data_IF_556291296682
#
_entry.id   IF_556291296682
#
_cell.length_a   1.000
_cell.length_b   1.000
_cell.length_c   1.000
_cell.angle_alpha   90.00
_cell.angle_beta   90.00
_cell.angle_gamma   90.00
#
_symmetry.space_group_name_H-M   'P 1'
#
loop_
_entity.id
_entity.type
_entity.pdbx_description
1 polymer ?
#
# COMPACT_ATOMS: atom_id res chain seq x y z
N UNK A 1 37.76 -5.15 16.46
CA UNK A 1 37.25 -4.71 14.45
C UNK A 1 36.02 -4.92 14.92
N UNK A 2 35.28 -4.38 14.53
CA UNK A 2 33.68 -4.29 14.87
C UNK A 2 33.18 -3.93 13.15
N UNK A 3 32.77 -4.06 12.33
CA UNK A 3 32.71 -3.34 10.70
C UNK A 3 30.93 -3.26 10.92
N UNK A 4 30.88 -2.03 11.31
CA UNK A 4 29.37 -1.27 10.88
C UNK A 4 29.30 -1.84 9.63
N UNK A 5 28.65 -2.33 8.89
CA UNK A 5 28.14 -2.22 7.68
C UNK A 5 26.72 -1.10 7.37
N UNK A 6 27.31 -0.18 6.73
CA UNK A 6 26.33 0.54 6.68
C UNK A 6 25.61 -0.17 5.29
N UNK A 7 24.44 -0.24 5.47
CA UNK A 7 23.25 -1.07 4.04
C UNK A 7 23.12 0.00 3.28
N UNK A 8 24.08 0.42 2.19
CA UNK A 8 24.15 1.82 1.40
C UNK A 8 22.63 1.63 0.29
N UNK A 9 21.68 2.66 0.89
CA UNK A 9 20.71 3.06 0.65
C UNK A 9 19.63 4.36 1.00
N UNK A 10 20.87 5.24 2.41
CA UNK A 10 20.03 6.12 3.07
C UNK A 10 20.41 7.70 2.66
N UNK A 11 19.65 8.47 2.15
CA UNK A 11 19.38 9.64 1.47
C UNK A 11 19.92 10.98 2.87
N UNK A 12 20.84 10.67 3.35
CA UNK A 12 20.24 10.82 4.80
C UNK A 12 19.65 11.30 5.81
N UNK A 13 18.21 10.35 5.43
CA UNK A 13 17.55 10.78 6.32
C UNK A 13 17.30 9.80 7.48
N UNK A 14 16.48 10.07 8.35
CA UNK A 14 16.19 9.01 9.59
C UNK A 14 15.81 7.44 8.95
N UNK A 15 16.11 6.62 10.29
CA UNK A 15 15.54 5.53 10.33
C UNK A 15 14.16 5.59 9.91
N UNK A 16 13.63 4.36 9.27
CA UNK A 16 11.86 4.45 9.25
C UNK A 16 11.61 3.23 10.31
N UNK A 17 10.34 4.12 11.26
CA UNK A 17 10.64 2.99 12.57
C UNK A 17 9.29 2.71 12.39
N UNK A 18 8.18 3.02 11.27
CA UNK A 18 6.91 2.79 11.67
C UNK A 18 6.59 3.28 10.07
N UNK A 19 5.39 2.52 9.36
CA UNK A 19 4.84 2.47 8.12
C UNK A 19 3.34 2.27 7.94
N UNK A 20 2.88 3.04 7.25
CA UNK A 20 1.03 2.61 7.00
C UNK A 20 1.19 2.35 5.53
N UNK A 21 0.59 1.01 5.59
CA UNK A 21 0.65 0.03 4.28
C UNK A 21 -0.53 0.41 3.69
N UNK A 22 -0.80 0.40 2.44
CA UNK A 22 -1.95 0.49 1.63
C UNK A 22 -2.30 -1.13 1.47
N UNK A 23 -3.23 -1.71 1.86
CA UNK A 23 -3.44 -2.81 2.64
C UNK A 23 -4.58 -3.31 1.25
N UNK A 24 -4.72 -4.63 0.55
CA UNK A 24 -5.50 -4.93 -0.66
C UNK A 24 -6.53 -6.20 0.52
N UNK A 25 -5.46 -6.99 0.66
CA UNK A 25 -5.57 -8.20 1.49
C UNK A 25 -4.90 -8.92 0.20
N UNK A 26 -4.90 -8.73 -1.39
CA UNK A 26 -4.18 -9.20 -2.01
C UNK A 26 -2.76 -10.15 -1.87
N UNK A 27 -2.30 -10.89 -2.56
CA UNK A 27 -1.15 -11.54 -2.85
C UNK A 27 -0.05 -10.73 -1.86
N UNK A 28 0.24 -9.80 -2.91
CA UNK A 28 1.32 -8.58 -3.26
C UNK A 28 1.40 -7.75 -2.11
N UNK A 29 0.15 -7.15 -1.26
CA UNK A 29 0.43 -6.14 -0.17
C UNK A 29 0.35 -7.21 0.85
N UNK A 30 -0.18 -8.08 1.11
CA UNK A 30 0.48 -9.54 1.63
C UNK A 30 1.72 -9.86 2.23
N UNK A 31 2.48 -9.87 0.76
CA UNK A 31 3.87 -10.27 1.19
C UNK A 31 4.64 -9.01 1.44
N UNK A 32 4.40 -7.67 1.55
CA UNK A 32 4.82 -6.76 1.27
C UNK A 32 5.06 -6.54 3.48
N UNK A 33 4.09 -6.92 3.87
CA UNK A 33 4.22 -6.63 5.65
C UNK A 33 5.27 -7.51 6.47
N UNK A 34 6.16 -8.72 5.83
CA UNK A 34 6.29 -9.37 6.54
C UNK A 34 8.24 -8.66 5.42
N UNK A 35 7.66 -8.09 4.04
CA UNK A 35 9.13 -7.58 3.84
C UNK A 35 9.65 -6.26 4.25
N UNK A 36 8.41 -5.49 4.79
CA UNK A 36 8.66 -3.98 5.42
C UNK A 36 9.55 -4.59 6.77
N UNK A 37 9.03 -5.89 7.81
CA UNK A 37 9.77 -5.79 8.74
C UNK A 37 10.68 -6.67 8.66
N UNK A 38 11.51 -7.49 7.91
CA UNK A 38 12.88 -7.49 7.15
C UNK A 38 13.64 -6.98 7.19
N UNK A 39 13.41 -5.97 6.36
CA UNK A 39 14.27 -5.03 5.36
C UNK A 39 14.06 -3.52 6.33
N UNK A 40 13.39 -3.49 6.89
CA UNK A 40 13.22 -1.77 7.41
C UNK A 40 13.42 -1.90 9.12
N UNK A 41 13.24 -3.27 9.35
CA UNK A 41 13.20 -3.44 11.04
C UNK A 41 11.75 -2.70 11.36
N UNK A 42 10.89 -2.09 10.59
CA UNK A 42 9.80 -1.04 11.27
C UNK A 42 8.40 -2.21 11.72
N UNK A 43 7.62 -1.02 12.26
CA UNK A 43 6.16 -1.49 12.85
C UNK A 43 5.30 -1.36 11.47
N UNK A 44 4.42 -2.13 11.26
CA UNK A 44 3.82 -2.01 9.77
C UNK A 44 2.50 -1.73 10.34
N UNK A 45 1.70 -0.89 10.26
CA UNK A 45 -0.05 -0.76 9.90
C UNK A 45 -0.12 -1.02 8.83
N UNK A 46 -1.08 -1.78 8.63
CA UNK A 46 -1.93 -1.27 8.06
C UNK A 46 -3.42 -0.49 7.35
N UNK A 47 -3.79 -0.14 6.33
CA UNK A 47 -5.09 0.92 6.10
C UNK A 47 -5.69 0.35 4.73
N UNK A 48 -7.25 0.14 4.80
CA UNK A 48 -7.50 -0.08 3.60
C UNK A 48 -9.07 0.79 3.46
N UNK A 49 -9.30 1.51 2.64
CA UNK A 49 -10.33 2.26 2.28
C UNK A 49 -11.47 0.99 1.69
N UNK A 50 -12.86 1.10 2.73
CA UNK A 50 -14.15 0.74 2.02
C UNK A 50 -14.35 2.08 0.22
N UNK A 51 -14.33 1.80 -0.46
CA UNK A 51 -15.42 2.45 -1.34
C UNK A 51 -16.33 1.64 -2.41
N UNK A 52 -16.54 0.83 -1.78
CA UNK A 52 -17.74 -0.33 -2.21
C UNK A 52 -17.31 -1.99 -2.91
N UNK A 53 -16.07 -2.19 -2.57
CA UNK A 53 -15.40 -3.43 -3.47
C UNK A 53 -16.53 -4.75 -2.30
N UNK A 54 -17.32 -4.45 -1.57
CA UNK A 54 -18.48 -5.69 -0.69
C UNK A 54 -17.23 -6.85 -0.21
N UNK A 55 -17.52 -7.74 -0.60
CA UNK A 55 -17.07 -9.04 0.17
C UNK A 55 -15.36 -9.49 -0.07
N UNK A 56 -14.43 -8.49 -0.48
CA UNK A 56 -13.03 -7.81 -0.09
C UNK A 56 -12.49 -7.97 0.88
N UNK A 57 -13.69 -7.06 1.88
CA UNK A 57 -13.52 -6.30 2.88
C UNK A 57 -13.51 -7.64 4.31
N UNK A 58 -14.24 -8.82 4.36
CA UNK A 58 -14.50 -9.66 4.97
C UNK A 58 -13.49 -10.66 5.70
N UNK A 59 -13.61 -10.09 6.73
CA UNK A 59 -11.87 -11.04 7.85
C UNK A 59 -10.48 -10.31 7.19
N UNK A 60 -10.42 -9.50 6.36
CA UNK A 60 -9.45 -8.71 5.81
C UNK A 60 -8.52 -7.91 7.38
N UNK A 61 -9.42 -7.19 8.04
CA UNK A 61 -8.28 -7.03 9.39
C UNK A 61 -7.87 -8.09 10.39
N UNK A 62 -8.45 -9.49 10.57
CA UNK A 62 -7.74 -10.41 11.04
C UNK A 62 -6.55 -10.83 9.93
N UNK A 63 -6.50 -11.27 8.42
CA UNK A 63 -5.60 -11.41 8.15
C UNK A 63 -4.24 -10.41 8.07
N UNK A 64 -4.65 -9.24 8.13
CA UNK A 64 -3.43 -8.08 8.39
C UNK A 64 -2.88 -8.35 9.70
N UNK A 65 -3.17 -8.83 10.62
CA UNK A 65 -2.83 -8.62 11.90
C UNK A 65 -1.93 -9.96 11.82
N UNK A 66 -2.81 -11.18 11.26
CA UNK A 66 -1.82 -12.58 11.17
C UNK A 66 -0.92 -13.12 10.37
N UNK A 67 -0.55 -11.72 9.25
CA UNK A 67 0.21 -11.31 8.18
C UNK A 67 1.76 -10.95 8.65
N UNK A 68 1.08 -9.63 10.06
CA UNK A 68 2.27 -9.97 10.80
C UNK A 68 2.56 -7.86 10.92
N UNK A 69 1.00 -7.34 10.70
CA UNK A 69 0.95 -5.81 10.84
C UNK A 69 0.05 -5.81 12.97
N UNK A 70 0.96 -4.57 12.85
CA UNK A 70 0.56 -3.92 14.25
C UNK A 70 -1.15 -3.78 14.73
N UNK A 71 -1.47 -2.97 13.76
CA UNK A 71 -2.64 -2.18 13.62
C UNK A 71 -3.24 -2.60 12.12
N UNK A 72 -4.59 -2.37 11.72
CA UNK A 72 -5.15 -2.30 10.47
C UNK A 72 -6.34 -1.53 10.73
N UNK A 73 -6.27 -0.91 10.29
CA UNK A 73 -7.53 0.61 9.87
C UNK A 73 -8.19 0.03 8.78
N UNK A 74 -9.27 -0.44 8.84
CA UNK A 74 -10.41 -0.43 7.57
C UNK A 74 -11.48 0.94 7.73
N UNK A 75 -11.40 1.83 6.61
CA UNK A 75 -12.33 3.14 6.76
C UNK A 75 -13.61 3.14 5.61
N UNK A 76 -14.93 3.19 5.89
CA UNK A 76 -15.81 3.24 5.04
C UNK A 76 -16.03 4.82 4.57
N UNK A 77 -15.20 4.95 3.27
CA UNK A 77 -15.14 6.40 2.76
C UNK A 77 -15.81 6.31 1.38
N UNK A 78 -16.94 5.78 1.28
CA UNK A 78 -17.86 5.56 -0.13
C UNK A 78 -18.71 6.36 -0.26
N UNK A 79 -19.45 7.45 1.10
CA UNK A 79 -20.05 8.84 0.82
C UNK A 79 -19.16 9.73 0.93
N UNK A 80 -17.75 10.06 1.03
CA UNK A 80 -16.82 11.25 0.83
C UNK A 80 -16.41 10.88 -0.70
N UNK A 81 -15.99 9.70 -1.38
CA UNK A 81 -15.92 9.34 -2.66
C UNK A 81 -16.63 9.59 -3.39
N UNK A 82 -18.08 9.72 -3.00
CA UNK A 82 -19.26 9.95 -4.09
C UNK A 82 -18.73 11.95 -3.92
N UNK A 83 -19.32 12.24 -2.77
CA UNK A 83 -19.58 13.84 -2.41
C UNK A 83 -18.10 14.53 -3.36
N UNK A 84 -16.94 14.26 -3.26
CA UNK A 84 -15.83 14.83 -2.93
C UNK A 84 -15.36 14.31 -4.36
N UNK A 85 -15.17 13.70 -4.81
CA UNK A 85 -14.44 12.78 -5.86
C UNK A 85 -15.77 12.55 -7.51
N UNK A 86 -16.65 11.76 -7.27
CA UNK A 86 -17.62 11.67 -8.50
C UNK A 86 -18.00 12.59 -8.52
N UNK A 87 -18.78 13.13 -7.47
CA UNK A 87 -20.01 14.52 -8.13
C UNK A 87 -19.03 15.63 -8.71
N UNK A 88 -18.51 16.02 -8.39
CA UNK A 88 -17.00 17.21 -8.65
C UNK A 88 -16.85 16.78 -10.57
N UNK A 89 -16.27 15.48 -10.52
CA UNK A 89 -15.93 15.00 -12.04
C UNK A 89 -16.73 14.47 -12.75
N UNK A 90 -17.97 14.71 -12.04
CA UNK A 90 -19.60 14.22 -13.07
C UNK A 90 -19.77 15.81 -13.64
N UNK A 91 -20.07 16.74 -13.09
CA UNK A 91 -20.16 17.99 -13.20
C UNK A 91 -19.37 18.66 -13.87
N UNK A 92 -18.15 18.23 -14.21
CA UNK A 92 -16.77 18.57 -15.09
C UNK A 92 -16.88 17.94 -16.14
N UNK A 93 -17.93 17.27 -16.55
CA UNK A 93 -17.80 16.29 -17.58
C UNK A 93 -16.71 15.50 -17.72
N UNK A 94 -15.55 14.61 -16.68
CA UNK A 94 -14.55 14.62 -17.11
C UNK A 94 -14.47 13.05 -17.82
N UNK A 95 -13.85 13.31 -18.39
CA UNK A 95 -13.24 11.93 -19.84
C UNK A 95 -12.22 11.74 -20.18
N UNK A 96 -11.32 10.72 -19.76
CA UNK A 96 -10.05 10.82 -20.19
C UNK A 96 -9.92 10.51 -21.50
N UNK A 97 -9.25 10.55 -22.33
CA UNK A 97 -8.82 10.52 -23.95
C UNK A 97 -10.57 9.82 -24.57
N UNK A 98 -11.33 10.50 -24.13
CA UNK A 98 -12.90 10.57 -24.61
C UNK A 98 -13.57 9.23 -24.17
N UNK A 99 -13.06 8.27 -23.44
CA UNK A 99 -13.66 6.97 -23.34
C UNK A 99 -13.70 6.42 -21.56
N UNK A 100 -12.43 6.96 -21.02
CA UNK A 100 -12.26 6.75 -19.60
C UNK A 100 -12.86 7.30 -18.71
N UNK A 101 -13.80 7.03 -17.86
CA UNK A 101 -14.24 7.45 -16.50
C UNK A 101 -13.60 8.18 -15.40
N UNK A 102 -12.56 7.60 -15.55
CA UNK A 102 -11.25 8.19 -14.23
C UNK A 102 -11.65 7.45 -12.94
N UNK A 103 -12.63 6.48 -12.98
CA UNK A 103 -13.02 5.68 -11.45
C UNK A 103 -11.69 5.52 -10.82
N UNK A 104 -10.93 4.68 -10.73
CA UNK A 104 -9.64 4.39 -10.57
C UNK A 104 -8.90 5.21 -10.00
N UNK A 105 -8.83 6.62 -10.87
CA UNK A 105 -7.55 7.59 -10.81
C UNK A 105 -8.33 8.48 -9.53
N UNK A 106 -9.74 8.61 -9.34
CA UNK A 106 -9.91 9.21 -8.41
C UNK A 106 -9.96 8.96 -7.27
N UNK A 107 -10.07 7.44 -7.56
CA UNK A 107 -9.98 6.59 -5.51
C UNK A 107 -8.85 6.94 -5.55
N UNK A 108 -7.48 7.05 -6.11
CA UNK A 108 -5.99 7.40 -5.33
C UNK A 108 -5.82 8.18 -4.80
N UNK A 109 -6.20 9.41 -4.90
CA UNK A 109 -5.48 10.44 -4.08
C UNK A 109 -6.85 10.39 -3.22
N UNK A 110 -7.77 10.29 -3.01
CA UNK A 110 -8.95 9.48 -1.60
C UNK A 110 -8.03 8.62 -0.62
N UNK A 111 -7.76 7.62 -0.96
CA UNK A 111 -6.61 6.52 -0.25
C UNK A 111 -5.39 7.04 0.02
N UNK A 112 -5.19 7.83 -0.37
CA UNK A 112 -3.19 8.47 -0.32
C UNK A 112 -3.85 9.44 1.05
N UNK A 113 -4.54 10.28 0.86
CA UNK A 113 -4.83 11.72 1.62
C UNK A 113 -5.51 10.29 3.37
N UNK A 114 -6.05 9.67 3.32
CA UNK A 114 -6.56 9.12 4.81
C UNK A 114 -5.00 7.85 5.43
N UNK A 115 -4.34 7.84 4.41
CA UNK A 115 -3.24 7.13 4.62
C UNK A 115 -2.19 8.33 5.18
N UNK A 116 -2.03 9.39 4.77
CA UNK A 116 -1.21 10.05 5.47
C UNK A 116 -1.95 10.85 6.76
N UNK A 117 -3.52 11.10 7.08
CA UNK A 117 -4.13 11.39 8.10
C UNK A 117 -3.52 9.87 8.98
N UNK A 118 -3.46 8.54 8.58
CA UNK A 118 -2.86 7.66 9.82
C UNK A 118 -1.53 7.64 10.20
N UNK A 119 -0.95 7.80 9.00
CA UNK A 119 0.57 8.45 9.45
C UNK A 119 0.74 9.31 10.35
N UNK A 120 -0.15 10.14 10.56
CA UNK A 120 0.06 11.98 11.27
C UNK A 120 -0.36 11.24 12.79
N UNK A 121 -1.80 10.38 12.68
CA UNK A 121 -2.62 9.89 14.41
C UNK A 121 -1.55 9.21 14.89
N UNK A 122 -0.60 8.14 13.79
CA UNK A 122 0.23 7.18 14.50
C UNK A 122 1.82 7.59 14.65
N UNK A 123 2.11 8.54 14.55
CA UNK A 123 3.38 9.37 14.06
C UNK A 123 4.25 8.47 13.47
N UNK A 124 4.00 7.86 12.10
CA UNK A 124 4.21 6.86 11.18
C UNK A 124 6.01 7.91 10.86
N UNK A 125 6.58 7.36 9.75
CA UNK A 125 7.94 8.14 9.37
C UNK A 125 7.70 7.87 8.29
N UNK A 126 6.88 7.10 7.24
CA UNK A 126 6.63 6.29 6.18
C UNK A 126 5.08 5.96 5.76
N UNK A 127 5.01 6.24 4.59
CA UNK A 127 3.94 5.52 3.66
C UNK A 127 4.19 4.24 3.27
N UNK A 128 3.56 3.37 2.41
CA UNK A 128 3.99 2.45 1.58
C UNK A 128 2.79 2.19 0.77
N UNK A 129 3.16 1.20 -0.60
CA UNK A 129 2.16 0.65 -1.51
C UNK A 129 2.45 -0.41 -2.19
N UNK A 130 1.45 -1.17 -2.72
CA UNK A 130 1.65 -2.26 -3.49
C UNK A 130 1.81 -2.21 -4.78
N UNK A 131 1.27 -0.86 -5.17
CA UNK A 131 1.64 -0.64 -6.67
C UNK A 131 2.92 -1.13 -7.59
N UNK A 132 2.51 -1.81 -9.22
CA UNK A 132 3.84 -2.03 -9.28
C UNK A 132 4.37 -0.65 -10.36
N UNK A 133 5.87 -0.98 -10.47
CA UNK A 133 6.72 0.00 -10.98
C UNK A 133 6.47 0.32 -12.59
N UNK A 134 5.59 0.12 -13.15
CA UNK A 134 4.96 -0.11 -14.66
C UNK A 134 3.56 0.98 -14.72
N UNK A 135 2.48 1.05 -13.48
CA UNK A 135 1.27 1.29 -13.72
C UNK A 135 1.72 2.96 -13.00
N UNK A 136 0.07 3.71 -13.20
CA UNK A 136 -0.24 4.52 -13.29
C UNK A 136 -0.12 4.77 -11.54
N UNK A 137 -0.70 4.07 -11.06
CA UNK A 137 -1.32 3.98 -9.42
C UNK A 137 -0.23 4.62 -8.28
N UNK A 138 1.21 4.25 -8.70
CA UNK A 138 2.35 4.66 -7.80
C UNK A 138 2.17 6.33 -7.99
N UNK A 139 2.26 6.72 -9.04
CA UNK A 139 2.27 8.12 -9.07
C UNK A 139 1.06 8.75 -8.69
N UNK A 140 -0.11 8.39 -8.48
CA UNK A 140 -1.14 8.72 -7.67
C UNK A 140 -1.21 9.05 -6.47
N UNK A 141 -0.74 7.72 -5.54
CA UNK A 141 -0.22 7.53 -4.98
C UNK A 141 0.55 8.55 -4.57
N UNK A 142 1.56 8.69 -4.70
CA UNK A 142 3.50 9.28 -4.35
C UNK A 142 2.80 10.70 -4.73
N UNK A 143 2.54 11.29 -5.89
CA UNK A 143 1.91 12.66 -5.81
C UNK A 143 1.30 13.11 -4.42
N UNK A 144 0.35 12.49 -4.81
CA UNK A 144 -0.70 12.80 -3.49
C UNK A 144 -0.03 13.05 -1.88
N UNK A 145 0.93 11.84 -1.54
CA UNK A 145 1.19 11.85 -0.46
C UNK A 145 2.84 13.21 -0.47
N UNK A 146 2.92 13.06 -1.36
CA UNK A 146 4.06 14.38 -1.35
C UNK A 146 3.08 15.74 -0.99
N UNK A 147 2.32 15.84 -1.81
CA UNK A 147 1.48 17.37 -2.01
C UNK A 147 0.99 17.35 -0.60
N UNK A 148 0.51 16.64 0.33
CA UNK A 148 -0.15 16.35 1.70
C UNK A 148 0.62 16.56 2.51
N UNK A 149 1.60 15.94 2.56
CA UNK A 149 3.08 15.55 4.10
C UNK A 149 4.39 14.93 2.93
N UNK A 150 5.07 16.58 2.83
CA UNK A 150 6.48 15.88 1.98
C UNK A 150 7.45 15.51 2.80
N UNK A 151 7.31 15.09 4.55
CA UNK A 151 7.77 14.57 5.11
C UNK A 151 7.50 13.29 5.62
N UNK A 152 6.96 12.64 4.99
CA UNK A 152 6.68 11.42 4.88
C UNK A 152 7.39 10.92 3.96
N UNK A 153 8.26 9.52 4.25
CA UNK A 153 9.01 9.03 3.13
C UNK A 153 8.16 7.73 2.50
N UNK A 154 8.32 7.82 1.25
CA UNK A 154 7.39 6.61 0.24
C UNK A 154 7.74 5.70 0.00
N UNK A 155 7.88 4.18 0.76
CA UNK A 155 8.46 2.93 0.45
C UNK A 155 7.52 2.39 -0.40
N UNK A 156 8.20 1.74 -1.92
CA UNK A 156 7.86 1.42 -2.91
C UNK A 156 8.28 0.30 -3.26
N UNK A 157 8.02 -1.25 -2.82
CA UNK A 157 8.64 -2.20 -2.82
C UNK A 157 9.09 -3.08 -4.31
N UNK A 158 7.97 -2.52 -5.13
CA UNK A 158 8.38 -3.51 -6.49
C UNK A 158 9.25 -2.66 -7.39
N UNK A 159 9.80 -1.31 -7.10
CA UNK A 159 10.88 -0.28 -7.11
C UNK A 159 11.95 -0.20 -6.02
N UNK A 160 12.04 -0.82 -5.13
CA UNK A 160 12.79 -1.29 -3.79
C UNK A 160 14.05 -2.11 -4.34
N UNK A 161 15.07 -1.69 -4.14
CA UNK A 161 16.54 -2.37 -3.98
C UNK A 161 16.83 -3.65 -3.94
N UNK A 162 16.10 -3.26 -2.67
CA UNK A 162 16.23 -4.82 -1.71
C UNK A 162 14.42 -5.77 -1.74
N UNK A 163 13.75 -5.24 -2.97
CA UNK A 163 13.11 -6.12 -3.59
C UNK A 163 13.34 -7.21 -4.26
N UNK A 164 13.33 -8.02 -4.42
CA UNK A 164 13.97 -9.58 -5.24
C UNK A 164 12.88 -10.39 -5.73
N UNK A 165 11.01 -10.01 -5.19
CA UNK A 165 10.72 -10.98 -5.65
C UNK A 165 10.02 -10.12 -6.91
N UNK A 166 9.85 -11.35 -8.45
CA UNK A 166 9.84 -10.82 -9.65
C UNK A 166 8.55 -11.68 -9.97
N UNK A 167 7.68 -12.20 -10.01
CA UNK A 167 7.17 -13.04 -9.84
C UNK A 167 6.16 -13.85 -9.21
N UNK A 168 4.86 -14.09 -9.42
CA UNK A 168 3.67 -14.67 -9.06
C UNK A 168 3.68 -15.48 -7.88
N UNK A 169 4.51 -16.84 -8.67
CA UNK A 169 5.55 -17.99 -7.68
C UNK A 169 6.55 -17.56 -6.50
N UNK A 170 7.05 -16.57 -7.00
CA UNK A 170 8.01 -15.89 -5.78
C UNK A 170 7.48 -15.63 -5.29
N UNK A 171 6.48 -14.68 -5.02
CA UNK A 171 5.88 -14.12 -4.13
C UNK A 171 4.72 -15.36 -3.30
N UNK A 172 4.12 -16.41 -3.76
CA UNK A 172 3.85 -17.68 -3.23
C UNK A 172 5.21 -18.01 -2.33
N UNK A 173 6.32 -18.35 -3.24
CA UNK A 173 7.01 -19.23 -1.81
C UNK A 173 7.55 -17.94 -1.10
N UNK A 174 7.53 -16.65 -1.11
CA UNK A 174 8.20 -15.98 0.12
C UNK A 174 6.59 -15.73 0.73
N UNK A 175 5.94 -15.77 0.69
CA UNK A 175 4.22 -16.07 1.67
C UNK A 175 4.25 -17.33 2.28
N UNK A 176 4.84 -18.30 1.91
CA UNK A 176 4.97 -19.65 2.57
C UNK A 176 5.96 -19.68 3.23
N UNK A 177 6.93 -19.98 3.19
CA UNK A 177 8.82 -18.75 3.95
C UNK A 177 7.78 -18.16 4.82
N UNK A 178 7.50 -17.09 4.83
CA UNK A 178 6.53 -16.35 6.09
C UNK A 178 5.34 -16.23 6.50
N UNK A 179 5.24 -17.55 6.36
CA UNK A 179 3.65 -18.29 6.65
C UNK A 179 2.56 -17.39 6.27
N UNK A 180 2.88 -16.66 5.82
CA UNK A 180 1.21 -15.70 5.07
C UNK A 180 0.29 -16.09 4.67
N UNK A 181 -0.90 -15.98 5.69
CA UNK A 181 -2.32 -16.35 5.33
C UNK A 181 -2.44 -16.03 3.61
N UNK A 182 -2.66 -17.22 2.54
CA UNK A 182 -3.04 -16.50 1.54
C UNK A 182 -4.30 -17.97 0.98
N UNK A 183 -4.66 -17.13 0.06
CA UNK A 183 -5.97 -17.85 -0.54
C UNK A 183 -5.52 -18.90 -2.09
N UNK A 184 -4.46 -17.86 -2.43
CA UNK A 184 -3.95 -18.29 -3.82
C UNK A 184 -2.93 -19.67 -3.44
N UNK A 185 -3.42 -20.72 -4.35
CA UNK A 185 -2.50 -21.55 -4.40
C UNK A 185 -1.42 -22.01 -5.80
N UNK A 186 -0.55 -23.06 -6.49
CA UNK A 186 0.21 -22.90 -7.39
C UNK A 186 -0.90 -23.48 -8.15
N UNK A 187 -1.76 -24.11 -8.07
CA UNK A 187 -3.05 -24.78 -8.90
C UNK A 187 -3.80 -23.32 -9.61
N UNK A 188 -3.95 -22.26 -9.39
CA UNK A 188 -4.93 -21.24 -9.39
C UNK A 188 -3.91 -19.95 -9.21
N UNK A 189 -3.16 -19.63 -10.55
CA UNK A 189 -2.35 -18.80 -10.93
C UNK A 189 -2.77 -17.67 -11.56
N UNK A 190 -4.27 -17.68 -12.20
CA UNK A 190 -4.89 -16.95 -12.71
C UNK A 190 -5.81 -16.32 -11.76
N UNK A 191 -6.05 -14.98 -11.80
CA UNK A 191 -7.20 -14.22 -11.36
C UNK A 191 -8.27 -14.60 -12.72
#
# INVERSE_FOLDING_TARGET
MSSNGTNGNDNGLPPVKKVVLAYSGGLDTSVIVPWLKENYHCEVITFTADLGQEDELDGLEEKAIKTGATKAYIRDLREEFITDFIFPSLRASAVYEREYLLGTSFARPLIAKHMVEVAETEGADAVSHGCTGKGNDQVRFEVTTMALNPKLRVIAPWRDPLWTIRSREDAIAYAEKHNVPIAQTLKSIYS
#
